data_IF_424821165853
#
_entry.id   IF_424821165853
#
_cell.length_a   1.000
_cell.length_b   1.000
_cell.length_c   1.000
_cell.angle_alpha   90.00
_cell.angle_beta   90.00
_cell.angle_gamma   90.00
#
_symmetry.space_group_name_H-M   'P 1'
#
loop_
_entity.id
_entity.type
_entity.pdbx_description
1 polymer ?
#
# COMPACT_ATOMS: atom_id res chain seq x y z
N UNK A 1 14.68 -24.80 14.37
CA UNK A 1 12.85 -25.16 14.00
C UNK A 1 13.22 -25.40 12.62
N UNK A 2 12.03 -26.04 12.19
CA UNK A 2 12.02 -26.80 10.59
C UNK A 2 11.28 -25.88 9.62
N UNK A 3 11.84 -25.32 8.74
CA UNK A 3 11.65 -24.34 7.68
C UNK A 3 11.36 -25.07 6.31
N UNK A 4 10.15 -24.76 5.94
CA UNK A 4 9.44 -24.94 4.66
C UNK A 4 10.73 -25.06 3.39
N UNK A 5 11.32 -25.87 2.89
CA UNK A 5 12.74 -26.00 2.15
C UNK A 5 11.86 -26.55 0.82
N UNK A 6 10.80 -27.39 0.55
CA UNK A 6 10.75 -28.02 -0.45
C UNK A 6 9.26 -28.04 -0.72
N UNK A 7 7.95 -27.84 -1.67
CA UNK A 7 6.79 -27.99 -1.87
C UNK A 7 6.77 -28.38 -3.05
N UNK A 8 5.83 -29.55 -3.66
CA UNK A 8 5.89 -30.64 -4.72
C UNK A 8 4.10 -30.53 -4.95
N UNK A 9 3.48 -29.84 -5.75
CA UNK A 9 2.28 -30.14 -6.39
C UNK A 9 2.76 -31.07 -7.12
N UNK A 10 1.39 -32.47 -7.34
CA UNK A 10 1.06 -33.51 -7.98
C UNK A 10 0.41 -33.83 -8.55
N UNK A 11 0.04 -34.43 -10.05
CA UNK A 11 -1.99 -34.88 -10.58
C UNK A 11 -1.48 -35.67 -9.80
N UNK A 12 -2.84 -36.02 -8.88
CA UNK A 12 -3.01 -37.66 -8.64
C UNK A 12 -3.29 -38.27 -9.55
N UNK A 13 -4.08 -38.12 -10.43
CA UNK A 13 -4.57 -39.04 -11.41
C UNK A 13 -3.46 -39.56 -12.34
N UNK A 14 -2.10 -38.85 -12.71
CA UNK A 14 -1.41 -38.98 -13.60
C UNK A 14 0.22 -39.64 -12.93
N UNK A 15 -0.11 -39.51 -11.51
CA UNK A 15 1.56 -39.42 -9.93
C UNK A 15 2.41 -38.58 -11.30
N UNK A 16 1.97 -37.52 -12.16
CA UNK A 16 3.33 -36.49 -12.20
C UNK A 16 3.06 -35.25 -11.37
N UNK A 17 4.46 -35.19 -11.14
CA UNK A 17 5.38 -33.63 -10.45
C UNK A 17 4.86 -32.04 -11.41
N UNK A 18 3.72 -31.96 -11.02
CA UNK A 18 3.35 -31.21 -11.91
C UNK A 18 4.15 -29.51 -11.21
N UNK A 19 4.47 -29.11 -10.08
CA UNK A 19 5.57 -27.63 -10.28
C UNK A 19 6.24 -28.47 -8.48
N UNK A 20 7.51 -28.23 -8.71
CA UNK A 20 8.54 -28.21 -7.43
C UNK A 20 8.66 -27.04 -7.22
N UNK A 21 8.15 -26.62 -6.50
CA UNK A 21 8.78 -25.24 -5.61
C UNK A 21 10.07 -25.42 -4.44
N UNK A 22 11.67 -24.65 -4.55
CA UNK A 22 12.32 -24.95 -3.31
C UNK A 22 12.62 -23.43 -2.87
N UNK A 23 12.73 -23.21 -1.49
CA UNK A 23 13.15 -22.45 -1.12
C UNK A 23 14.74 -22.52 -0.23
N UNK A 24 15.81 -21.42 -0.17
CA UNK A 24 16.82 -21.16 0.96
C UNK A 24 16.43 -20.06 1.60
N UNK A 25 17.21 -20.59 2.71
CA UNK A 25 17.20 -19.56 4.26
C UNK A 25 18.61 -19.03 4.28
N UNK A 26 18.53 -17.68 5.26
CA UNK A 26 19.98 -17.88 5.83
C UNK A 26 20.22 -17.99 7.26
N UNK A 27 20.88 -17.70 8.20
CA UNK A 27 20.81 -18.02 9.87
C UNK A 27 19.92 -17.75 10.36
N UNK A 28 19.34 -16.34 10.63
CA UNK A 28 18.72 -15.76 10.85
C UNK A 28 17.46 -16.92 10.29
N UNK A 29 17.27 -17.14 9.58
CA UNK A 29 16.06 -17.71 7.96
C UNK A 29 15.24 -16.94 7.52
N UNK A 30 15.75 -15.69 7.53
CA UNK A 30 15.27 -14.65 5.88
C UNK A 30 15.69 -15.69 4.89
N UNK A 31 14.20 -15.89 4.33
CA UNK A 31 13.89 -16.37 2.99
C UNK A 31 15.06 -15.92 1.83
N UNK A 32 16.02 -15.98 1.36
CA UNK A 32 17.14 -15.72 0.65
C UNK A 32 16.97 -15.92 -1.19
N UNK A 33 16.41 -17.01 -1.23
CA UNK A 33 15.95 -17.90 -2.69
C UNK A 33 14.42 -18.45 -2.77
N UNK A 34 13.74 -18.73 -4.15
CA UNK A 34 12.82 -19.20 -4.03
C UNK A 34 12.88 -19.85 -5.71
N UNK A 35 12.43 -21.21 -5.63
CA UNK A 35 12.94 -21.49 -7.69
C UNK A 35 11.37 -22.15 -7.56
N UNK A 36 10.70 -21.77 -8.30
CA UNK A 36 8.91 -22.29 -9.18
C UNK A 36 9.46 -22.53 -10.25
N UNK A 37 9.67 -23.31 -10.94
CA UNK A 37 9.71 -24.03 -12.55
C UNK A 37 11.21 -23.31 -13.09
N UNK A 38 11.08 -22.33 -14.12
CA UNK A 38 12.37 -21.57 -14.46
C UNK A 38 12.54 -20.41 -13.83
N UNK A 39 11.56 -20.11 -12.95
CA UNK A 39 11.55 -18.59 -11.97
C UNK A 39 12.42 -19.06 -10.79
N UNK A 40 13.27 -17.58 -10.91
CA UNK A 40 14.58 -17.51 -9.66
C UNK A 40 13.76 -16.32 -9.33
N UNK A 41 13.57 -16.37 -7.82
CA UNK A 41 13.37 -15.02 -7.07
C UNK A 41 14.87 -15.09 -5.90
N UNK A 42 15.22 -14.10 -6.12
CA UNK A 42 16.41 -13.86 -4.93
C UNK A 42 15.94 -12.72 -3.58
N UNK A 43 16.21 -12.89 -2.69
CA UNK A 43 15.67 -12.07 -1.64
C UNK A 43 17.14 -11.39 -0.79
N UNK A 44 17.27 -10.28 -0.97
CA UNK A 44 18.05 -9.74 0.12
C UNK A 44 17.95 -8.70 1.42
N UNK A 45 18.78 -8.98 2.45
CA UNK A 45 18.32 -7.90 3.72
C UNK A 45 19.52 -7.48 4.29
N UNK A 46 19.04 -6.37 5.30
CA UNK A 46 20.14 -5.46 5.64
C UNK A 46 20.38 -6.46 7.27
N UNK A 47 21.36 -5.80 7.98
CA UNK A 47 21.36 -6.41 9.45
C UNK A 47 20.64 -6.37 10.09
N UNK A 48 19.39 -5.99 10.25
CA UNK A 48 18.23 -5.82 10.65
C UNK A 48 16.96 -7.03 10.28
N UNK A 49 17.56 -7.91 9.42
CA UNK A 49 16.41 -8.58 9.04
C UNK A 49 15.81 -7.96 8.17
N UNK A 50 15.73 -6.54 7.42
CA UNK A 50 14.86 -6.15 6.55
C UNK A 50 15.11 -6.30 5.54
N UNK A 51 13.67 -6.96 4.18
CA UNK A 51 14.18 -7.18 3.21
C UNK A 51 14.38 -6.19 2.68
N UNK A 52 15.37 -5.95 1.77
CA UNK A 52 16.21 -4.60 0.66
C UNK A 52 15.61 -5.04 -0.74
N UNK A 53 15.92 -6.00 -1.12
CA UNK A 53 15.62 -6.30 -2.52
C UNK A 53 14.33 -7.83 -2.90
N UNK A 54 13.57 -7.80 -3.94
CA UNK A 54 13.20 -8.90 -4.73
C UNK A 54 13.31 -8.52 -5.56
N UNK A 55 14.45 -9.85 -6.67
CA UNK A 55 14.75 -9.92 -7.86
C UNK A 55 14.29 -10.98 -8.26
N UNK A 56 12.95 -11.22 -9.22
CA UNK A 56 12.63 -12.44 -9.93
C UNK A 56 12.65 -12.30 -11.27
N UNK A 57 13.97 -13.57 -11.76
CA UNK A 57 14.47 -13.70 -13.23
C UNK A 57 13.46 -15.13 -13.89
N UNK A 58 13.27 -15.24 -15.02
CA UNK A 58 13.28 -16.73 -15.64
C UNK A 58 14.34 -16.36 -16.39
N UNK A 59 15.53 -17.09 -16.71
CA UNK A 59 16.75 -17.15 -17.39
C UNK A 59 17.59 -15.90 -17.07
N UNK A 60 17.87 -15.11 -18.59
CA UNK A 60 18.13 -14.05 -18.44
C UNK A 60 17.53 -12.97 -18.38
N UNK A 61 16.11 -13.25 -18.59
CA UNK A 61 15.17 -12.11 -18.18
C UNK A 61 14.90 -11.63 -17.17
N UNK A 62 14.52 -10.29 -16.82
CA UNK A 62 14.09 -9.74 -16.08
C UNK A 62 12.67 -9.46 -15.93
N UNK A 63 11.77 -10.34 -14.98
CA UNK A 63 10.29 -10.32 -14.35
C UNK A 63 9.91 -9.05 -13.65
N UNK A 64 11.08 -9.07 -12.05
CA UNK A 64 10.56 -8.10 -11.59
C UNK A 64 11.97 -7.87 -10.39
N UNK A 65 12.35 -6.76 -9.78
CA UNK A 65 13.14 -6.28 -9.80
C UNK A 65 13.13 -4.98 -8.61
N UNK A 66 12.27 -5.06 -7.51
CA UNK A 66 12.17 -4.22 -6.11
C UNK A 66 12.85 -3.89 -5.14
N UNK A 67 13.17 -2.72 -5.06
CA UNK A 67 14.19 -2.32 -3.67
C UNK A 67 13.27 -1.25 -2.58
N UNK A 68 13.80 -2.01 -1.47
CA UNK A 68 13.70 -0.94 -0.40
C UNK A 68 14.50 -0.38 0.68
N UNK A 69 13.67 0.73 0.97
CA UNK A 69 14.86 1.27 2.32
C UNK A 69 13.85 1.72 3.29
N UNK A 70 14.73 1.73 4.28
CA UNK A 70 14.01 2.00 5.71
C UNK A 70 14.71 2.94 6.50
N UNK A 71 13.94 3.90 7.45
CA UNK A 71 14.80 4.72 8.50
C UNK A 71 15.40 4.04 9.78
N UNK A 72 15.96 4.71 10.29
CA UNK A 72 16.20 4.06 11.88
C UNK A 72 15.65 3.63 12.63
N UNK A 73 14.14 3.90 12.24
CA UNK A 73 12.59 3.00 13.16
C UNK A 73 12.39 2.13 12.95
N UNK A 74 12.96 2.17 11.56
CA UNK A 74 12.30 0.73 10.74
C UNK A 74 11.48 0.98 10.04
N UNK A 75 10.86 1.95 9.39
CA UNK A 75 9.82 2.33 8.66
C UNK A 75 10.02 2.02 7.60
N UNK A 76 9.51 1.90 6.38
CA UNK A 76 9.83 2.09 4.71
C UNK A 76 9.80 3.27 4.41
N UNK A 77 10.70 3.90 3.91
CA UNK A 77 10.56 4.97 3.73
C UNK A 77 10.82 5.18 1.83
N UNK A 78 11.09 4.22 1.44
CA UNK A 78 11.25 4.02 -0.25
C UNK A 78 11.04 2.36 -0.43
N UNK A 79 9.99 2.68 -1.58
CA UNK A 79 10.10 1.23 -2.62
C UNK A 79 10.28 1.40 -4.12
N UNK A 80 10.63 0.94 -4.81
CA UNK A 80 11.08 1.06 -6.48
C UNK A 80 11.18 0.02 -7.08
N UNK A 81 10.07 -0.37 -8.05
CA UNK A 81 10.31 -1.21 -8.97
C UNK A 81 11.45 -0.48 -10.36
N UNK A 82 12.92 -1.59 -10.08
CA UNK A 82 13.50 -0.97 -10.78
C UNK A 82 13.52 -1.17 -12.97
N UNK A 83 12.24 -1.84 -12.89
CA UNK A 83 11.69 -2.30 -14.12
C UNK A 83 10.75 -1.37 -14.75
N UNK A 84 9.89 -0.97 -13.83
CA UNK A 84 8.95 -0.28 -14.57
C UNK A 84 9.49 1.34 -14.22
N UNK A 85 10.05 1.53 -13.12
CA UNK A 85 10.72 2.61 -12.13
C UNK A 85 9.58 3.49 -11.19
N UNK A 86 8.23 2.62 -10.99
CA UNK A 86 7.30 3.01 -10.17
C UNK A 86 7.91 2.86 -8.81
N UNK A 87 7.34 3.76 -7.99
CA UNK A 87 7.83 4.41 -6.58
C UNK A 87 7.28 4.44 -6.15
N UNK A 88 7.11 4.50 -4.50
CA UNK A 88 6.97 5.05 -3.03
C UNK A 88 7.26 5.43 -2.02
N UNK A 89 7.51 6.87 -1.84
CA UNK A 89 8.20 7.69 -0.87
C UNK A 89 6.96 7.55 0.83
N UNK A 90 8.01 7.42 1.54
CA UNK A 90 6.83 7.88 2.89
C UNK A 90 7.89 8.26 3.41
N UNK A 91 6.71 9.21 4.15
CA UNK A 91 7.74 10.03 5.86
C UNK A 91 6.87 9.95 6.86
N UNK A 92 7.34 10.17 8.01
CA UNK A 92 7.04 9.52 9.12
C UNK A 92 7.16 10.76 10.26
N UNK A 93 6.13 11.05 11.04
CA UNK A 93 6.61 12.14 12.09
C UNK A 93 7.19 11.84 13.10
N UNK A 94 7.01 12.39 13.95
CA UNK A 94 8.22 12.38 15.29
C UNK A 94 7.46 10.95 15.95
N UNK A 95 6.48 11.04 15.89
CA UNK A 95 5.81 9.87 16.56
C UNK A 95 5.40 8.43 16.04
N UNK A 96 6.25 8.38 14.85
CA UNK A 96 6.17 7.31 13.80
C UNK A 96 5.13 7.25 13.04
N UNK A 97 4.23 8.22 13.00
CA UNK A 97 3.11 7.95 12.10
C UNK A 97 3.57 7.90 10.71
N UNK A 98 2.45 8.14 9.63
CA UNK A 98 2.59 8.20 7.94
C UNK A 98 2.56 9.68 8.22
N UNK A 99 3.38 10.58 7.51
CA UNK A 99 3.09 12.27 7.49
C UNK A 99 2.69 12.01 5.91
N UNK A 100 3.80 11.73 5.18
CA UNK A 100 3.59 11.36 3.78
C UNK A 100 3.69 9.95 3.05
N UNK A 101 3.15 9.97 1.95
CA UNK A 101 2.99 9.36 0.72
C UNK A 101 2.94 9.38 -0.27
N UNK A 102 4.28 9.55 -1.68
CA UNK A 102 4.04 9.85 -3.00
C UNK A 102 4.27 8.35 -3.18
N UNK A 103 3.29 7.93 -4.05
CA UNK A 103 3.32 7.22 -5.75
C UNK A 103 3.31 7.64 -6.91
N UNK A 104 4.72 7.05 -7.38
CA UNK A 104 5.02 8.24 -8.77
C UNK A 104 4.65 6.77 -9.73
N UNK A 105 4.29 6.68 -10.69
CA UNK A 105 3.99 6.28 -11.75
C UNK A 105 4.94 6.88 -12.81
N UNK A 106 5.38 5.56 -13.81
CA UNK A 106 6.46 5.70 -15.09
C UNK A 106 5.47 5.16 -15.97
N UNK A 107 4.82 5.68 -16.77
CA UNK A 107 4.53 4.83 -17.88
C UNK A 107 5.22 4.76 -18.91
N UNK A 108 5.82 2.86 -19.06
CA UNK A 108 6.78 2.45 -19.99
C UNK A 108 6.62 2.28 -21.75
N UNK A 109 5.90 3.25 -21.99
CA UNK A 109 5.25 3.82 -23.67
C UNK A 109 5.47 5.03 -23.98
N UNK A 110 6.40 5.18 -24.88
CA UNK A 110 7.43 6.03 -25.95
C UNK A 110 6.63 8.09 -25.51
N UNK A 111 6.30 8.14 -23.75
CA UNK A 111 6.51 9.66 -23.49
C UNK A 111 6.78 9.70 -21.87
N UNK A 112 7.62 10.53 -21.24
CA UNK A 112 7.78 10.24 -20.31
C UNK A 112 7.26 10.72 -19.06
N UNK A 113 5.68 10.40 -19.36
CA UNK A 113 4.73 10.28 -18.44
C UNK A 113 4.71 9.99 -16.53
N UNK A 114 5.14 10.66 -15.48
CA UNK A 114 5.30 10.37 -14.86
C UNK A 114 4.09 11.50 -13.80
N UNK A 115 3.35 10.26 -13.53
CA UNK A 115 2.13 10.67 -12.60
C UNK A 115 2.77 10.21 -11.12
N UNK A 116 2.67 11.66 -10.63
CA UNK A 116 2.83 11.45 -8.78
C UNK A 116 1.67 12.05 -8.01
N UNK A 117 0.90 11.11 -6.99
CA UNK A 117 0.22 11.65 -6.38
C UNK A 117 0.78 11.52 -4.91
N UNK A 118 0.55 12.43 -4.15
CA UNK A 118 1.10 12.72 -2.72
C UNK A 118 -0.31 12.93 -2.04
N UNK A 119 0.03 11.88 -0.71
CA UNK A 119 -1.15 11.98 0.29
C UNK A 119 -0.16 12.75 1.45
N UNK A 120 -0.61 13.37 2.18
CA UNK A 120 -0.43 14.11 3.41
C UNK A 120 -1.81 14.35 4.60
N UNK A 121 -0.98 13.77 5.54
CA UNK A 121 -1.33 13.04 6.94
C UNK A 121 -0.78 14.04 8.32
N UNK A 122 -1.97 14.83 8.97
CA UNK A 122 -1.80 15.48 10.03
C UNK A 122 -2.78 14.96 11.10
N UNK A 123 -2.30 15.01 12.51
CA UNK A 123 -2.84 14.00 13.47
C UNK A 123 -2.78 14.67 14.75
N UNK A 124 -3.52 14.44 15.26
CA UNK A 124 -4.18 15.15 17.17
C UNK A 124 -2.75 14.13 18.02
N UNK A 125 -2.49 15.13 19.28
CA UNK A 125 -2.07 13.98 20.21
C UNK A 125 -2.48 13.24 20.73
N UNK A 126 -3.47 12.13 20.24
CA UNK A 126 -4.33 11.30 20.90
C UNK A 126 -3.86 10.29 19.65
N UNK A 127 -3.03 10.39 18.55
CA UNK A 127 -2.57 9.43 17.19
C UNK A 127 -4.11 9.60 16.39
N UNK A 128 -4.93 10.29 16.09
CA UNK A 128 -6.18 10.63 15.46
C UNK A 128 -5.58 11.31 13.67
N UNK A 129 -5.95 10.81 12.75
CA UNK A 129 -6.07 11.71 11.74
C UNK A 129 -6.94 13.33 11.68
N UNK A 130 -6.56 13.91 12.05
CA UNK A 130 -7.07 15.30 11.97
C UNK A 130 -7.13 15.89 10.61
N UNK A 131 -5.93 15.73 9.47
CA UNK A 131 -6.55 15.88 7.95
C UNK A 131 -5.64 15.21 7.41
N UNK A 132 -6.57 14.68 5.94
CA UNK A 132 -5.65 14.07 4.96
C UNK A 132 -5.70 15.53 3.78
N UNK A 133 -5.03 15.75 3.03
CA UNK A 133 -4.95 16.00 1.78
C UNK A 133 -3.88 15.26 0.91
N UNK A 134 -4.74 15.01 -0.36
CA UNK A 134 -4.47 14.15 -1.89
C UNK A 134 -4.98 14.66 -2.59
N UNK A 135 -4.31 14.75 -3.81
CA UNK A 135 -4.65 15.29 -5.18
C UNK A 135 -5.16 16.79 -5.41
N UNK A 136 -4.94 17.20 -3.96
CA UNK A 136 -5.30 18.79 -3.72
C UNK A 136 -6.29 19.04 -3.14
N UNK A 137 -7.24 17.71 -3.27
CA UNK A 137 -8.35 17.80 -2.00
C UNK A 137 -8.03 17.66 -0.81
N UNK A 138 -8.55 18.61 0.47
CA UNK A 138 -8.47 18.50 1.63
C UNK A 138 -9.75 17.65 2.32
N UNK A 139 -9.30 17.02 3.25
CA UNK A 139 -9.88 16.38 4.17
C UNK A 139 -10.51 16.56 5.64
N UNK A 140 -10.63 17.46 6.05
CA UNK A 140 -10.44 17.72 8.03
C UNK A 140 -11.27 16.75 8.46
N UNK A 141 -10.64 16.15 9.45
CA UNK A 141 -12.03 15.21 10.48
C UNK A 141 -12.11 15.50 11.91
N UNK A 142 -13.16 15.51 12.35
CA UNK A 142 -13.48 15.77 13.61
C UNK A 142 -14.10 14.30 14.20
N UNK A 143 -13.97 14.72 15.51
CA UNK A 143 -13.62 12.98 16.17
C UNK A 143 -14.77 13.76 17.71
N UNK A 144 -15.56 12.89 17.95
CA UNK A 144 -16.85 12.73 19.34
C UNK A 144 -16.36 11.06 19.60
N UNK A 145 -15.99 11.15 21.10
CA UNK A 145 -16.38 9.90 21.70
C UNK A 145 -14.50 8.38 20.42
N UNK A 146 -13.85 9.84 20.45
CA UNK A 146 -12.77 8.58 19.42
C UNK A 146 -13.19 8.35 18.47
N UNK A 147 -14.68 8.55 17.48
CA UNK A 147 -15.33 8.46 16.26
C UNK A 147 -15.31 9.52 15.50
N UNK A 148 -15.39 9.52 14.40
CA UNK A 148 -15.31 10.08 13.48
C UNK A 148 -16.45 11.00 13.33
N UNK A 149 -17.19 11.92 13.71
CA UNK A 149 -18.56 12.76 13.85
C UNK A 149 -18.74 13.07 12.93
N UNK A 150 -17.89 14.20 12.52
CA UNK A 150 -18.03 14.73 10.41
C UNK A 150 -16.61 14.77 9.93
N UNK A 151 -16.73 15.50 8.83
CA UNK A 151 -15.51 15.88 7.67
C UNK A 151 -15.88 17.08 7.35
N UNK A 152 -14.93 18.24 6.88
CA UNK A 152 -14.94 18.76 5.84
C UNK A 152 -13.81 18.91 4.77
N UNK A 153 -14.46 19.73 3.42
CA UNK A 153 -13.25 20.46 3.26
C UNK A 153 -12.29 20.96 4.01
N UNK A 154 -11.25 21.67 2.67
CA UNK A 154 -10.13 22.87 3.50
C UNK A 154 -11.03 24.17 3.42
N UNK A 155 -11.76 24.79 2.97
CA UNK A 155 -12.22 26.04 3.19
C UNK A 155 -13.79 26.44 3.47
N UNK A 156 -14.52 25.76 4.18
CA UNK A 156 -16.16 25.64 3.48
C UNK A 156 -16.53 25.82 4.85
N UNK A 157 -16.37 24.88 5.84
CA UNK A 157 -17.01 24.63 7.54
C UNK A 157 -18.09 23.87 6.83
N UNK A 158 -18.57 23.51 5.69
CA UNK A 158 -19.32 22.62 5.60
C UNK A 158 -19.05 21.09 5.40
N UNK A 159 -20.05 20.31 6.06
CA UNK A 159 -19.55 19.16 6.57
C UNK A 159 -19.97 18.18 5.01
N UNK A 160 -18.91 17.16 4.28
CA UNK A 160 -18.91 17.04 3.70
C UNK A 160 -19.67 15.22 4.00
N UNK A 161 -19.43 14.56 5.47
CA UNK A 161 -19.74 13.80 5.44
C UNK A 161 -20.25 14.04 7.24
N UNK A 162 -21.37 13.71 7.64
CA UNK A 162 -21.44 13.40 9.30
C UNK A 162 -22.25 12.25 9.54
N UNK A 163 -21.52 11.46 10.35
CA UNK A 163 -21.77 10.52 10.66
C UNK A 163 -22.78 10.67 12.31
N UNK A 164 -23.78 9.85 12.65
CA UNK A 164 -24.40 9.60 13.95
C UNK A 164 -24.18 8.48 14.73
N UNK A 165 -23.30 8.51 15.67
CA UNK A 165 -22.59 7.65 16.88
C UNK A 165 -24.40 7.13 17.40
N UNK A 166 -24.05 5.97 17.52
CA UNK A 166 -24.67 5.10 19.12
C UNK A 166 -23.99 4.74 19.95
N UNK A 167 -24.57 4.44 21.28
CA UNK A 167 -24.05 4.25 22.54
C UNK A 167 -22.89 3.01 22.76
N UNK A 168 -22.93 2.22 21.86
CA UNK A 168 -21.92 1.20 21.47
C UNK A 168 -21.26 1.71 21.02
N UNK A 169 -20.22 2.92 20.37
CA UNK A 169 -19.68 3.30 19.84
C UNK A 169 -19.43 2.87 18.35
N UNK A 170 -20.23 2.90 17.59
CA UNK A 170 -21.03 2.40 16.37
C UNK A 170 -21.37 3.36 15.38
N UNK A 171 -21.27 3.44 14.34
CA UNK A 171 -21.79 4.36 13.22
C UNK A 171 -23.37 3.88 13.00
N UNK A 172 -24.37 4.55 13.27
CA UNK A 172 -25.83 4.06 13.22
C UNK A 172 -26.70 5.09 11.57
N UNK A 173 -26.14 6.44 11.94
CA UNK A 173 -26.15 6.60 10.29
C UNK A 173 -25.38 7.32 9.94
N UNK A 174 -24.77 7.75 8.50
CA UNK A 174 -24.02 8.58 7.96
C UNK A 174 -24.72 9.63 6.41
N UNK A 175 -24.40 10.74 6.66
CA UNK A 175 -25.14 11.54 5.86
C UNK A 175 -24.24 12.01 4.79
N UNK A 176 -23.98 11.98 3.56
CA UNK A 176 -22.66 12.98 2.42
C UNK A 176 -23.28 13.37 1.49
N UNK A 177 -22.69 14.95 1.57
CA UNK A 177 -22.88 15.64 0.88
C UNK A 177 -22.69 15.41 -0.57
N UNK A 178 -23.92 15.53 -1.76
CA UNK A 178 -23.37 15.25 -2.95
C UNK A 178 -23.84 16.40 -3.70
N UNK A 179 -22.54 16.70 -4.07
CA UNK A 179 -22.03 17.92 -5.22
C UNK A 179 -22.23 17.19 -6.60
N UNK A 180 -23.28 17.14 -7.11
CA UNK A 180 -23.78 17.14 -8.23
C UNK A 180 -24.58 17.26 -8.89
N UNK A 181 -25.24 18.02 -10.20
CA UNK A 181 -26.50 18.92 -10.82
C UNK A 181 -27.02 16.93 -10.99
N UNK A 182 -28.90 16.82 -10.46
CA UNK A 182 -29.33 16.02 -10.74
C UNK A 182 -29.55 16.25 -12.35
N UNK A 183 -29.25 15.14 -13.12
CA UNK A 183 -29.04 15.11 -14.72
C UNK A 183 -31.00 14.82 -14.50
N UNK A 184 -31.93 15.84 -14.13
CA UNK A 184 -33.47 15.46 -15.10
C UNK A 184 -33.55 14.10 -15.70
N UNK A 185 -34.25 13.40 -15.51
CA UNK A 185 -34.50 12.67 -16.44
C UNK A 185 -35.95 13.35 -17.05
N UNK A 186 -35.58 13.76 -18.57
CA UNK A 186 -36.51 13.66 -19.03
C UNK A 186 -37.50 12.57 -19.54
N UNK A 187 -38.30 12.36 -19.49
CA UNK A 187 -39.38 11.05 -19.48
C UNK A 187 -39.43 11.98 -21.44
N UNK A 188 -39.32 10.79 -22.11
CA UNK A 188 -39.34 10.52 -23.72
C UNK A 188 -41.39 9.90 -23.47
N UNK A 189 -41.97 10.68 -23.95
CA UNK A 189 -43.69 10.54 -24.05
C UNK A 189 -43.00 9.50 -25.88
#
# INVERSE_FOLDING_TARGET
MGRLMKSVVTDHKKNEEKTTTTYSYDSAGNRTKKVKGEEETAYTYNGLNQLLRVKTTKGDTVKNDISYEYDVNGNQIKETDKETGDSVENTYDVENRLSTATVTKKSGTSGNETVSLTQENLYNGDGQRIQKKEAGEVTNYFYEDGMVSYTTGADTGEKLIQNLSGLEDNVIYAERKVTGTASAYQDLE
#
